data_IF_483440524778
#
_entry.id   IF_483440524778
#
_cell.length_a   1.000
_cell.length_b   1.000
_cell.length_c   1.000
_cell.angle_alpha   90.00
_cell.angle_beta   90.00
_cell.angle_gamma   90.00
#
_symmetry.space_group_name_H-M   'P 1'
#
loop_
_entity.id
_entity.type
_entity.pdbx_description
1 polymer ?
#
# COMPACT_ATOMS: atom_id res chain seq x y z
N UNK A 1 3.86 -2.50 -24.54
CA UNK A 1 4.82 -1.72 -23.68
C UNK A 1 5.32 -2.55 -22.63
N UNK A 2 6.15 -3.31 -22.06
CA UNK A 2 6.91 -3.67 -21.34
C UNK A 2 7.79 -3.19 -20.14
N UNK A 3 7.59 -3.75 -18.76
CA UNK A 3 8.24 -3.66 -18.18
C UNK A 3 10.47 -3.37 -18.16
N UNK A 4 11.08 -2.95 -17.64
CA UNK A 4 12.43 -3.40 -17.76
C UNK A 4 12.89 -4.47 -17.21
N UNK A 5 12.73 -5.02 -16.67
CA UNK A 5 12.62 -6.45 -15.46
C UNK A 5 11.99 -7.05 -16.44
N UNK A 6 11.21 -7.50 -17.59
CA UNK A 6 10.49 -8.29 -18.52
C UNK A 6 11.45 -8.03 -19.10
N UNK A 7 12.05 -7.01 -20.05
CA UNK A 7 12.69 -6.58 -20.89
C UNK A 7 13.79 -7.42 -20.74
N UNK A 8 14.77 -7.20 -19.56
CA UNK A 8 15.78 -8.13 -18.97
C UNK A 8 15.72 -9.75 -19.41
N UNK A 9 15.08 -9.72 -18.44
CA UNK A 9 14.14 -11.38 -18.50
C UNK A 9 14.06 -11.77 -19.89
N UNK A 10 13.42 -11.36 -20.46
CA UNK A 10 13.41 -11.58 -21.95
C UNK A 10 14.58 -12.47 -23.23
N UNK A 11 15.13 -10.71 -23.41
CA UNK A 11 16.31 -10.32 -24.02
C UNK A 11 17.21 -9.92 -23.36
N UNK A 12 18.14 -10.39 -22.34
CA UNK A 12 19.35 -9.72 -21.42
C UNK A 12 19.40 -8.30 -21.71
N UNK A 13 18.80 -7.35 -21.74
CA UNK A 13 19.03 -5.93 -22.34
C UNK A 13 17.72 -4.86 -22.25
N UNK A 14 17.62 -3.96 -21.58
CA UNK A 14 16.68 -3.23 -21.53
C UNK A 14 16.28 -2.14 -23.41
N UNK A 15 16.91 -2.17 -23.78
CA UNK A 15 16.92 -2.03 -25.52
C UNK A 15 16.33 -2.53 -26.22
N UNK A 16 14.83 -2.86 -26.73
CA UNK A 16 14.19 -3.94 -26.72
C UNK A 16 13.37 -3.63 -27.65
N UNK A 17 13.13 -2.29 -27.70
CA UNK A 17 11.97 -1.35 -28.65
C UNK A 17 11.96 -2.23 -30.31
N UNK A 18 11.31 -2.34 -30.81
CA UNK A 18 10.90 -2.94 -32.31
C UNK A 18 11.11 -4.40 -31.88
N UNK A 19 11.65 -5.37 -31.16
CA UNK A 19 11.47 -6.90 -30.84
C UNK A 19 10.21 -7.63 -30.66
N UNK A 20 10.19 -8.44 -30.91
CA UNK A 20 9.45 -9.29 -31.19
C UNK A 20 9.25 -10.55 -29.67
N UNK A 21 8.20 -10.98 -29.23
CA UNK A 21 8.13 -11.49 -28.45
C UNK A 21 6.70 -12.61 -27.94
N UNK A 22 6.40 -13.42 -27.72
CA UNK A 22 4.98 -14.29 -27.88
C UNK A 22 4.56 -14.42 -26.52
N UNK A 23 3.35 -13.69 -26.57
CA UNK A 23 2.45 -13.84 -25.43
C UNK A 23 1.23 -14.93 -25.51
N UNK A 24 0.77 -15.74 -24.71
CA UNK A 24 -0.14 -16.48 -24.92
C UNK A 24 -0.55 -17.09 -26.68
N UNK A 25 0.60 -17.11 -26.90
CA UNK A 25 0.62 -17.80 -28.49
C UNK A 25 0.69 -16.50 -29.49
N UNK A 26 0.38 -15.46 -29.26
CA UNK A 26 0.56 -14.13 -30.41
C UNK A 26 1.48 -13.54 -30.07
N UNK A 27 2.20 -13.36 -31.06
CA UNK A 27 3.36 -12.17 -31.21
C UNK A 27 3.02 -10.83 -31.31
N UNK A 28 3.52 -10.06 -30.25
CA UNK A 28 3.45 -9.00 -30.19
C UNK A 28 5.08 -7.95 -30.41
N UNK A 29 5.28 -6.74 -31.05
CA UNK A 29 6.25 -6.12 -30.63
C UNK A 29 6.03 -5.00 -29.79
N UNK A 30 7.70 -4.95 -29.25
CA UNK A 30 7.65 -4.06 -27.95
C UNK A 30 7.94 -2.24 -28.73
N UNK A 31 6.48 -1.69 -28.17
CA UNK A 31 6.68 -0.58 -28.66
C UNK A 31 7.04 0.68 -27.50
N UNK A 32 7.71 0.41 -26.48
CA UNK A 32 8.54 0.87 -25.30
C UNK A 32 8.53 -0.34 -24.50
N UNK A 33 9.13 0.35 -23.50
CA UNK A 33 9.58 0.09 -21.96
C UNK A 33 9.89 1.01 -20.85
N UNK A 34 9.24 0.74 -20.12
CA UNK A 34 8.85 1.28 -18.58
C UNK A 34 9.60 1.56 -17.40
N UNK A 35 9.61 2.02 -16.78
CA UNK A 35 10.44 1.60 -15.04
C UNK A 35 9.49 1.10 -14.69
N UNK A 36 10.07 -0.06 -13.77
CA UNK A 36 9.22 -1.38 -13.35
C UNK A 36 8.35 -0.51 -11.93
N UNK A 37 7.33 -0.66 -11.72
CA UNK A 37 6.44 -0.14 -10.33
C UNK A 37 6.14 -1.35 -9.47
N UNK A 38 6.19 -1.05 -7.93
CA UNK A 38 6.24 -1.73 -6.81
C UNK A 38 4.73 -2.76 -6.74
N UNK A 39 5.38 -4.17 -6.68
CA UNK A 39 4.39 -5.07 -6.53
C UNK A 39 3.67 -4.67 -5.40
N UNK A 40 3.18 -3.94 -4.66
CA UNK A 40 2.74 -3.82 -3.78
C UNK A 40 1.84 -2.55 -4.15
N UNK A 41 1.88 -1.95 -5.31
CA UNK A 41 0.80 -1.04 -6.22
C UNK A 41 0.17 -1.81 -6.88
N UNK A 42 -0.84 -2.60 -6.33
CA UNK A 42 -1.97 -3.97 -7.01
C UNK A 42 -2.55 -3.16 -8.46
N UNK A 43 -2.95 -2.15 -8.31
CA UNK A 43 -3.10 -1.66 -9.68
C UNK A 43 -2.59 -0.69 -10.73
N UNK A 44 -1.48 -0.79 -10.57
CA UNK A 44 -0.42 -0.21 -11.47
C UNK A 44 0.49 -1.25 -11.85
N UNK A 45 0.50 -2.47 -11.11
CA UNK A 45 1.43 -3.22 -10.94
C UNK A 45 1.46 -3.84 -12.35
N UNK A 46 1.85 -3.88 -13.27
CA UNK A 46 2.03 -5.10 -14.63
C UNK A 46 3.29 -5.49 -14.96
N UNK A 47 3.81 -6.40 -15.88
CA UNK A 47 4.83 -6.75 -16.53
C UNK A 47 4.90 -6.22 -18.06
N UNK A 48 3.56 -6.62 -18.46
CA UNK A 48 3.37 -6.28 -20.07
C UNK A 48 1.83 -5.25 -20.07
N UNK A 49 1.49 -4.40 -20.75
CA UNK A 49 0.70 -3.51 -21.07
C UNK A 49 0.45 -3.95 -22.57
N UNK A 50 -0.53 -4.11 -23.14
CA UNK A 50 -1.07 -4.29 -24.45
C UNK A 50 -2.45 -3.85 -24.67
N UNK A 51 -2.55 -3.01 -25.93
CA UNK A 51 -3.95 -2.82 -26.11
C UNK A 51 -5.16 -3.47 -25.70
N UNK A 52 -6.19 -3.02 -25.23
CA UNK A 52 -7.29 -3.35 -24.97
C UNK A 52 -7.97 -4.13 -26.16
N UNK A 53 -7.89 -3.56 -27.08
CA UNK A 53 -8.46 -3.97 -28.56
C UNK A 53 -8.17 -5.57 -29.27
N UNK A 54 -6.71 -5.81 -28.70
CA UNK A 54 -5.78 -6.29 -29.37
C UNK A 54 -5.71 -7.74 -28.64
N UNK A 55 -6.89 -8.01 -27.55
CA UNK A 55 -7.18 -9.20 -26.62
C UNK A 55 -8.67 -9.28 -26.85
N UNK A 56 -8.72 -10.90 -27.19
CA UNK A 56 -10.29 -11.56 -27.32
C UNK A 56 -11.06 -10.45 -26.05
N UNK A 57 -11.03 -10.18 -25.35
CA UNK A 57 -11.65 -10.04 -23.91
C UNK A 57 -12.45 -8.81 -24.26
N UNK A 58 -11.96 -7.88 -25.40
CA UNK A 58 -12.28 -7.10 -26.17
C UNK A 58 -13.97 -7.25 -26.63
N UNK A 59 -13.81 -8.48 -27.40
CA UNK A 59 -14.67 -9.03 -28.12
C UNK A 59 -15.73 -9.98 -27.80
N UNK A 60 -15.18 -10.47 -26.77
CA UNK A 60 -16.12 -11.46 -26.07
C UNK A 60 -17.59 -10.91 -25.04
N UNK A 61 -18.21 -11.15 -25.57
CA UNK A 61 -19.94 -11.23 -25.33
C UNK A 61 -19.64 -11.66 -23.61
N UNK A 62 -20.05 -11.02 -22.61
CA UNK A 62 -20.27 -11.62 -21.38
C UNK A 62 -21.63 -11.77 -20.67
N UNK A 63 -22.31 -12.95 -20.50
CA UNK A 63 -24.14 -12.47 -20.13
C UNK A 63 -24.72 -12.15 -20.93
N UNK A 64 -26.41 -11.83 -20.87
CA UNK A 64 -27.07 -11.44 -21.78
C UNK A 64 -27.00 -10.47 -21.73
N UNK A 65 -26.99 -9.86 -23.28
CA UNK A 65 -27.23 -8.42 -23.69
C UNK A 65 -25.33 -7.50 -23.47
N UNK A 66 -24.59 -8.18 -23.18
CA UNK A 66 -23.09 -8.13 -23.18
C UNK A 66 -22.93 -6.69 -22.26
N UNK A 67 -23.53 -7.14 -21.17
CA UNK A 67 -23.88 -6.10 -19.95
C UNK A 67 -22.35 -6.18 -18.61
N UNK A 68 -22.05 -7.25 -18.73
CA UNK A 68 -20.93 -7.97 -17.91
C UNK A 68 -19.73 -8.01 -18.32
N UNK A 69 -18.91 -7.60 -17.72
CA UNK A 69 -17.27 -7.56 -17.79
C UNK A 69 -16.56 -7.61 -16.95
N UNK A 70 -15.35 -8.38 -17.28
CA UNK A 70 -13.81 -8.14 -16.01
C UNK A 70 -13.17 -6.65 -16.49
N UNK A 71 -13.59 -5.34 -16.88
CA UNK A 71 -12.77 -4.68 -16.56
C UNK A 71 -12.73 -3.49 -15.94
N UNK A 72 -11.77 -3.25 -15.51
CA UNK A 72 -11.50 -1.53 -14.41
C UNK A 72 -10.92 -0.63 -14.97
N UNK A 73 -11.80 0.69 -14.78
CA UNK A 73 -11.58 1.36 -14.98
C UNK A 73 -10.94 2.58 -13.82
N UNK A 74 -9.32 3.30 -14.19
CA UNK A 74 -9.17 4.00 -13.27
C UNK A 74 -8.95 5.29 -14.15
N UNK A 75 -9.49 6.32 -13.04
CA UNK A 75 -9.87 7.64 -13.35
C UNK A 75 -8.52 8.81 -12.42
N UNK A 76 -7.92 8.97 -13.27
CA UNK A 76 -6.70 10.06 -12.52
C UNK A 76 -7.42 11.69 -12.65
N UNK A 77 -7.82 11.92 -11.06
CA UNK A 77 -8.03 12.92 -11.04
C UNK A 77 -6.88 14.10 -10.87
N UNK A 78 -7.19 15.48 -11.14
CA UNK A 78 -6.22 16.18 -10.97
C UNK A 78 -5.66 17.15 -9.08
N UNK A 79 -6.94 16.84 -8.68
CA UNK A 79 -6.80 16.74 -6.98
C UNK A 79 -7.49 16.19 -6.73
N UNK A 80 -7.68 16.08 -4.86
CA UNK A 80 -8.62 15.53 -4.50
C UNK A 80 -10.44 16.12 -3.95
N UNK A 81 -9.90 17.30 -4.85
CA UNK A 81 -11.08 18.33 -4.59
C UNK A 81 -11.98 17.97 -5.53
N UNK A 82 -11.68 17.14 -6.67
CA UNK A 82 -12.45 16.92 -7.85
C UNK A 82 -13.14 15.32 -7.44
N UNK A 83 -12.90 14.76 -6.49
CA UNK A 83 -13.48 13.03 -6.40
C UNK A 83 -14.86 13.35 -6.11
N UNK A 84 -15.73 14.89 -5.30
CA UNK A 84 -16.97 14.77 -5.55
C UNK A 84 -17.57 14.77 -7.12
N UNK A 85 -17.21 15.60 -8.03
CA UNK A 85 -17.64 15.66 -9.07
C UNK A 85 -17.77 14.58 -9.98
N UNK A 86 -16.37 14.01 -9.63
CA UNK A 86 -15.90 12.87 -10.50
C UNK A 86 -17.45 11.49 -9.90
N UNK A 87 -17.56 12.06 -8.55
CA UNK A 87 -18.98 10.56 -7.93
C UNK A 87 -19.85 11.12 -8.50
N UNK A 88 -20.47 12.31 -8.25
CA UNK A 88 -21.47 13.10 -9.41
C UNK A 88 -22.07 12.90 -10.51
N UNK A 89 -20.63 12.72 -11.69
CA UNK A 89 -21.29 12.21 -12.62
C UNK A 89 -21.25 10.94 -12.98
N UNK A 90 -20.38 10.08 -12.35
CA UNK A 90 -20.54 8.56 -12.08
C UNK A 90 -21.93 8.40 -11.78
N UNK A 91 -22.51 9.17 -10.93
CA UNK A 91 -23.82 8.87 -10.35
C UNK A 91 -25.56 9.28 -12.06
N UNK A 92 -24.71 10.48 -12.50
CA UNK A 92 -25.47 10.88 -13.37
C UNK A 92 -25.42 10.17 -14.75
N UNK A 93 -24.53 9.13 -15.47
CA UNK A 93 -23.97 8.05 -16.32
C UNK A 93 -24.57 7.13 -15.59
N UNK A 94 -24.67 6.74 -14.62
CA UNK A 94 -25.68 5.68 -14.23
C UNK A 94 -26.88 6.02 -14.05
N UNK A 95 -27.17 6.65 -14.10
CA UNK A 95 -29.23 7.41 -14.17
C UNK A 95 -29.47 6.89 -15.25
N UNK A 96 -28.73 7.45 -15.99
CA UNK A 96 -28.30 7.39 -17.92
C UNK A 96 -28.71 5.92 -18.26
N UNK A 97 -27.72 5.36 -18.00
CA UNK A 97 -28.05 3.89 -18.43
C UNK A 97 -28.76 2.86 -18.17
N UNK A 98 -29.54 3.56 -16.32
CA UNK A 98 -30.80 3.15 -15.94
C UNK A 98 -31.60 3.09 -16.84
N UNK A 99 -32.26 4.12 -17.35
CA UNK A 99 -32.95 4.70 -17.97
C UNK A 99 -33.52 4.12 -19.60
N UNK A 100 -32.11 3.66 -19.93
CA UNK A 100 -32.13 2.85 -21.18
C UNK A 100 -32.05 1.18 -21.21
N UNK A 101 -32.42 0.70 -20.07
CA UNK A 101 -32.41 -0.73 -19.21
C UNK A 101 -33.29 -0.75 -18.49
N UNK A 102 -34.49 -1.25 -18.94
CA UNK A 102 -35.36 -0.97 -17.69
C UNK A 102 -35.45 -2.36 -16.47
N UNK A 103 -34.76 -3.74 -16.78
CA UNK A 103 -35.03 -4.52 -16.59
C UNK A 103 -33.49 -4.88 -15.99
N UNK A 104 -32.35 -4.12 -15.59
CA UNK A 104 -31.40 -4.26 -15.11
C UNK A 104 -31.18 -3.15 -13.72
N UNK A 105 -30.79 -3.58 -12.51
CA UNK A 105 -30.68 -2.56 -11.26
C UNK A 105 -28.47 -2.24 -11.64
N UNK A 106 -28.22 -1.79 -11.48
CA UNK A 106 -26.86 -0.99 -11.90
C UNK A 106 -26.14 -0.86 -10.10
N UNK A 107 -25.86 -1.42 -9.60
CA UNK A 107 -25.58 -1.61 -8.27
C UNK A 107 -23.74 -0.90 -8.11
N UNK A 108 -23.66 0.29 -8.01
CA UNK A 108 -22.00 0.98 -7.75
C UNK A 108 -21.51 0.60 -6.87
N UNK A 109 -22.42 0.67 -5.43
CA UNK A 109 -22.05 -0.28 -4.28
C UNK A 109 -20.76 1.48 -3.37
N UNK A 110 -21.23 2.40 -4.11
CA UNK A 110 -20.40 3.58 -3.97
C UNK A 110 -18.93 4.05 -4.58
N UNK A 111 -18.93 3.41 -5.56
CA UNK A 111 -18.22 3.68 -6.19
C UNK A 111 -18.49 4.75 -7.28
N UNK A 112 -17.61 5.61 -8.02
CA UNK A 112 -15.60 5.13 -7.90
C UNK A 112 -15.04 5.37 -6.78
N UNK A 113 -14.49 4.58 -6.26
CA UNK A 113 -13.34 4.40 -5.41
C UNK A 113 -12.10 5.03 -5.09
N UNK A 114 -11.83 5.55 -4.01
CA UNK A 114 -10.61 6.03 -3.52
C UNK A 114 -9.29 4.46 -3.73
N UNK A 115 -8.31 5.03 -3.85
CA UNK A 115 -7.42 4.16 -3.90
C UNK A 115 -7.71 3.25 -2.80
N UNK A 116 -7.40 4.03 -1.31
CA UNK A 116 -7.88 3.71 -0.13
C UNK A 116 -8.64 2.44 -0.09
N UNK A 117 -9.96 3.23 -0.05
CA UNK A 117 -10.92 2.63 -0.59
C UNK A 117 -11.43 1.33 -0.86
N UNK A 118 -10.67 1.53 -2.24
CA UNK A 118 -10.96 0.09 -3.56
C UNK A 118 -9.72 -0.72 -2.82
N UNK A 119 -8.79 -0.57 -2.26
CA UNK A 119 -8.10 -1.48 -1.69
C UNK A 119 -8.85 -2.82 -0.18
N UNK A 120 -9.78 -2.06 0.06
CA UNK A 120 -10.53 -2.27 1.46
C UNK A 120 -12.19 -3.21 1.09
N UNK A 121 -12.29 -3.52 -0.77
CA UNK A 121 -13.31 -4.39 -1.45
C UNK A 121 -12.64 -5.43 -1.28
N UNK A 122 -13.54 -6.84 -1.01
CA UNK A 122 -12.76 -8.31 -1.17
C UNK A 122 -13.18 -8.25 -2.67
N UNK A 123 -14.44 -7.32 -3.52
CA UNK A 123 -14.25 -7.64 -4.74
C UNK A 123 -15.58 -6.76 -5.75
N UNK A 124 -15.45 -6.31 -6.18
CA UNK A 124 -16.03 -4.92 -7.57
C UNK A 124 -17.16 -4.85 -6.59
N UNK A 125 -17.94 -6.18 -6.74
CA UNK A 125 -19.33 -6.79 -5.99
C UNK A 125 -19.80 -6.41 -4.65
N UNK A 126 -18.51 -6.09 -3.68
CA UNK A 126 -18.85 -6.34 -2.31
C UNK A 126 -18.71 -4.57 -1.87
N UNK A 127 -19.51 -4.43 -0.48
CA UNK A 127 -19.46 -3.18 -0.22
C UNK A 127 -18.00 -2.99 0.08
N UNK A 128 -17.17 -1.55 0.38
CA UNK A 128 -16.08 -1.42 0.73
C UNK A 128 -15.96 -1.99 2.27
N UNK A 129 -15.33 -2.54 2.94
CA UNK A 129 -14.86 -3.41 4.54
C UNK A 129 -14.03 -2.16 5.30
N UNK A 130 -14.19 -0.47 4.83
CA UNK A 130 -13.12 0.32 5.15
C UNK A 130 -13.05 -0.01 7.37
N UNK A 131 -14.00 0.35 7.36
CA UNK A 131 -14.52 0.22 9.25
C UNK A 131 -13.20 -0.97 9.97
N UNK A 132 -13.75 -1.96 9.26
CA UNK A 132 -13.29 -3.11 9.69
C UNK A 132 -11.47 -3.20 9.65
N UNK A 133 -11.05 -2.57 8.46
CA UNK A 133 -10.17 -2.47 8.29
C UNK A 133 -9.04 -1.32 8.53
N UNK A 134 -9.34 -0.42 9.14
CA UNK A 134 -9.15 0.47 10.37
C UNK A 134 -9.24 0.06 11.60
N UNK A 135 -10.34 -0.75 12.08
CA UNK A 135 -9.95 -1.38 13.57
C UNK A 135 -9.05 -2.56 12.96
N UNK A 136 -8.90 -3.21 12.57
CA UNK A 136 -7.44 -4.44 12.53
C UNK A 136 -6.55 -3.61 12.49
N UNK A 137 -6.52 -2.87 11.84
CA UNK A 137 -5.03 -1.68 11.75
C UNK A 137 -4.48 -0.75 12.69
N UNK A 138 -5.38 -0.56 13.67
CA UNK A 138 -5.50 0.14 15.03
C UNK A 138 -5.21 -0.89 15.87
N UNK A 139 -5.62 -2.17 15.78
CA UNK A 139 -5.41 -3.47 16.54
C UNK A 139 -3.97 -4.07 16.54
N UNK A 140 -3.46 -4.16 15.15
CA UNK A 140 -2.09 -4.55 14.83
C UNK A 140 -1.55 -3.90 15.27
N UNK A 141 -1.31 -2.50 15.18
CA UNK A 141 -0.98 -0.99 15.33
C UNK A 141 -0.40 -1.34 17.10
N UNK A 142 -1.48 -1.77 17.80
CA UNK A 142 -1.81 -1.45 19.45
C UNK A 142 -0.62 -2.59 19.73
N UNK A 143 -0.88 -3.69 19.16
CA UNK A 143 0.00 -5.06 19.63
C UNK A 143 1.22 -4.97 19.30
N UNK A 144 1.39 -4.11 18.07
CA UNK A 144 3.11 -3.88 17.81
C UNK A 144 3.40 -2.98 18.49
N UNK A 145 3.39 -2.29 19.39
CA UNK A 145 3.37 -1.10 20.53
C UNK A 145 3.75 -1.60 21.63
N UNK A 146 2.68 -2.54 21.98
CA UNK A 146 2.42 -2.97 23.48
C UNK A 146 3.64 -3.88 23.67
N UNK A 147 3.91 -4.84 22.96
CA UNK A 147 5.21 -6.00 22.97
C UNK A 147 6.34 -4.89 23.06
N UNK A 148 6.75 -4.17 22.43
CA UNK A 148 8.31 -3.61 22.94
C UNK A 148 8.23 -2.43 24.07
N UNK A 149 6.82 -2.05 24.29
CA UNK A 149 6.74 -1.38 25.48
C UNK A 149 6.65 -1.51 26.88
N UNK A 150 6.30 -3.06 26.88
CA UNK A 150 6.41 -4.29 28.03
C UNK A 150 7.97 -4.49 28.27
N UNK A 151 8.38 -4.72 26.87
CA UNK A 151 9.78 -5.06 26.90
C UNK A 151 10.93 -4.31 27.52
N UNK A 152 10.70 -2.73 26.94
CA UNK A 152 11.58 -1.78 27.46
C UNK A 152 10.82 -1.24 29.04
N UNK A 153 10.02 -1.52 29.53
CA UNK A 153 9.29 -1.46 31.10
C UNK A 153 10.15 -1.86 31.89
N UNK A 154 10.43 -3.25 31.23
CA UNK A 154 10.92 -4.60 32.08
C UNK A 154 12.54 -3.78 32.25
N UNK A 155 13.28 -3.72 31.54
CA UNK A 155 14.50 -3.17 31.02
C UNK A 155 14.74 -1.80 31.98
N UNK A 156 13.93 -0.90 31.85
CA UNK A 156 13.87 0.63 32.75
C UNK A 156 13.68 0.03 34.37
N UNK A 157 12.73 -0.82 34.60
CA UNK A 157 12.51 -1.41 35.89
C UNK A 157 14.15 -2.05 36.76
N UNK A 158 14.33 -2.99 35.76
CA UNK A 158 16.31 -3.29 36.23
C UNK A 158 17.00 -2.37 36.13
N UNK A 159 16.98 -1.13 35.25
CA UNK A 159 17.97 -0.43 35.83
C UNK A 159 18.15 0.84 36.56
N UNK A 160 16.66 1.29 37.15
CA UNK A 160 16.59 1.71 38.34
C UNK A 160 16.78 0.97 39.65
N UNK A 161 16.37 -0.02 39.42
CA UNK A 161 16.73 -0.56 40.99
C UNK A 161 18.14 -0.94 41.24
N UNK A 162 19.01 -0.66 40.32
CA UNK A 162 20.83 -0.81 40.09
C UNK A 162 20.98 0.54 40.47
N UNK A 163 20.20 1.60 40.38
CA UNK A 163 20.53 3.27 40.89
C UNK A 163 19.52 3.76 42.17
N UNK A 164 18.61 2.89 42.59
CA UNK A 164 18.05 3.29 44.42
C UNK A 164 18.46 3.55 45.05
N UNK A 165 19.91 2.91 45.55
CA UNK A 165 20.65 3.99 46.35
C UNK A 165 21.21 5.60 46.02
N UNK A 166 21.51 5.29 44.90
CA UNK A 166 21.99 6.84 43.71
C UNK A 166 21.06 7.74 44.00
N UNK A 167 19.52 7.61 43.91
CA UNK A 167 18.24 8.42 43.77
C UNK A 167 18.19 8.77 45.34
N UNK A 168 18.37 7.63 46.33
CA UNK A 168 18.34 7.75 47.61
C UNK A 168 18.92 8.84 48.11
N UNK A 169 20.56 8.92 48.28
CA UNK A 169 21.14 9.60 48.68
C UNK A 169 21.01 11.32 48.07
N UNK A 170 20.68 11.45 46.91
CA UNK A 170 20.18 12.66 45.76
C UNK A 170 19.39 13.00 46.59
N UNK A 171 18.10 12.00 46.82
CA UNK A 171 16.90 12.80 47.61
C UNK A 171 16.57 13.01 49.31
N UNK A 172 18.19 12.37 49.90
CA UNK A 172 18.53 12.73 51.29
C UNK A 172 19.20 13.98 50.77
N UNK A 173 19.69 14.54 50.25
CA UNK A 173 20.26 15.88 49.65
C UNK A 173 19.29 16.93 49.36
N UNK A 174 18.22 16.52 49.52
CA UNK A 174 17.10 17.55 48.82
C UNK A 174 17.05 17.88 47.58
N UNK A 175 16.72 17.16 46.87
CA UNK A 175 16.71 16.83 45.27
C UNK A 175 15.47 16.89 45.06
N UNK A 176 14.54 17.44 44.48
CA UNK A 176 13.01 17.06 44.07
C UNK A 176 12.26 16.49 43.50
N UNK A 177 11.51 15.41 43.36
CA UNK A 177 11.34 14.27 43.17
C UNK A 177 10.95 14.89 41.55
N UNK A 178 10.69 16.07 40.93
CA UNK A 178 10.63 16.14 39.24
C UNK A 178 11.93 16.27 38.61
N UNK A 179 12.99 17.15 39.26
CA UNK A 179 14.22 16.82 38.11
C UNK A 179 14.83 15.31 38.20
N UNK A 180 14.94 14.30 39.17
CA UNK A 180 14.67 13.44 39.65
C UNK A 180 14.37 12.37 38.61
N UNK A 181 12.58 12.81 38.35
CA UNK A 181 11.75 12.01 37.49
C UNK A 181 12.23 12.59 35.62
N UNK A 182 12.82 13.45 35.41
CA UNK A 182 12.98 14.33 34.16
C UNK A 182 14.35 13.81 34.00
N UNK A 183 15.08 13.23 34.39
CA UNK A 183 16.10 13.22 34.30
C UNK A 183 16.23 11.47 33.78
N UNK A 184 15.61 10.54 34.71
CA UNK A 184 15.35 9.34 34.60
C UNK A 184 14.28 8.91 32.90
N UNK A 185 13.60 10.37 32.47
CA UNK A 185 12.73 10.34 31.29
C UNK A 185 13.54 10.96 30.51
N UNK A 186 14.35 11.77 30.82
CA UNK A 186 15.51 12.47 29.49
C UNK A 186 16.27 11.32 29.15
N UNK A 187 16.76 10.69 30.10
CA UNK A 187 17.68 9.59 29.77
C UNK A 187 16.85 8.66 28.98
N UNK A 188 15.76 7.85 28.92
CA UNK A 188 15.22 7.15 28.50
C UNK A 188 14.55 7.82 26.94
N UNK A 189 14.28 8.91 26.41
CA UNK A 189 13.98 9.13 25.40
C UNK A 189 15.32 9.20 24.76
N UNK A 190 16.57 10.11 25.23
CA UNK A 190 17.58 9.45 24.03
C UNK A 190 17.81 8.42 23.79
N UNK A 191 17.86 7.30 24.36
CA UNK A 191 18.04 5.95 24.28
C UNK A 191 16.87 5.23 23.47
N UNK A 192 15.76 5.89 23.04
CA UNK A 192 14.89 5.90 21.67
C UNK A 192 15.22 6.54 20.71
N UNK A 193 15.67 7.73 20.65
CA UNK A 193 15.58 8.25 19.78
C UNK A 193 17.21 7.55 18.92
N UNK A 194 18.18 7.44 19.50
CA UNK A 194 19.33 6.36 19.18
C UNK A 194 19.15 5.52 18.60
N UNK A 195 17.99 4.21 19.32
CA UNK A 195 17.72 3.05 18.73
C UNK A 195 16.92 3.64 17.58
N UNK A 196 15.86 4.24 17.89
CA UNK A 196 14.65 4.48 16.60
C UNK A 196 15.30 5.00 15.38
N UNK A 197 16.82 6.14 15.08
CA UNK A 197 17.33 6.20 14.44
C UNK A 197 18.08 5.30 13.48
N UNK A 198 18.53 4.36 14.33
CA UNK A 198 19.34 3.15 13.78
C UNK A 198 18.76 1.83 13.60
N UNK A 199 17.75 2.11 14.12
CA UNK A 199 16.61 1.16 13.53
C UNK A 199 15.66 1.62 12.00
N UNK A 200 15.74 2.66 11.74
CA UNK A 200 14.95 3.15 10.63
C UNK A 200 16.06 3.30 9.59
N UNK A 201 17.63 3.48 9.59
CA UNK A 201 18.69 3.33 9.05
C UNK A 201 18.79 1.87 8.87
N UNK A 202 19.16 0.84 9.42
CA UNK A 202 19.19 -0.39 9.51
C UNK A 202 18.06 -0.98 8.02
N UNK A 203 16.59 -0.54 9.02
CA UNK A 203 15.53 -0.94 8.18
C UNK A 203 15.75 -0.69 6.37
N UNK A 204 16.09 0.89 6.41
CA UNK A 204 16.14 1.17 5.36
C UNK A 204 17.33 0.24 4.45
N UNK A 205 18.31 0.36 4.74
CA UNK A 205 19.41 -0.92 4.31
C UNK A 205 18.72 -1.89 4.11
N UNK A 206 18.71 -2.86 4.96
CA UNK A 206 17.56 -4.22 4.59
C UNK A 206 16.83 -4.00 3.10
N UNK A 207 15.73 -3.15 3.43
CA UNK A 207 15.21 -2.73 2.54
C UNK A 207 15.30 -2.36 0.91
N UNK A 208 16.30 -1.99 0.62
CA UNK A 208 17.18 -1.38 -0.26
C UNK A 208 18.24 -2.81 -0.56
N UNK A 209 18.39 -3.01 -0.02
CA UNK A 209 19.58 -4.37 -0.44
C UNK A 209 19.02 -5.42 -1.65
N UNK A 210 19.25 -5.41 -2.53
CA UNK A 210 18.31 -6.55 -3.55
C UNK A 210 18.24 -8.02 -2.81
N UNK A 211 17.57 -8.47 -2.86
CA UNK A 211 17.05 -9.79 -2.90
C UNK A 211 18.14 -10.98 -3.38
N UNK A 212 18.25 -11.94 -2.87
CA UNK A 212 19.40 -13.08 -3.41
C UNK A 212 18.30 -13.94 -4.67
N UNK A 213 16.96 -13.35 -4.26
CA UNK A 213 16.09 -14.38 -5.34
C UNK A 213 16.04 -12.86 -6.71
N UNK A 214 16.41 -12.05 -6.98
CA UNK A 214 16.25 -10.81 -8.05
C UNK A 214 16.80 -11.25 -8.39
N UNK A 215 18.49 -11.96 -8.49
CA UNK A 215 19.72 -12.05 -9.35
C UNK A 215 19.69 -13.53 -10.09
N UNK A 216 18.63 -14.22 -10.02
CA UNK A 216 18.63 -15.48 -10.61
C UNK A 216 17.51 -14.98 -11.78
#
# INVERSE_FOLDING_TARGET
VISEDMARRLFGTSEVVGKTFLLNHSAYIVCGVVRPVSKLAKYAYAQVWIPLSSTSAFTATWGDDNIMGMTAVYILAKSRDDFPAIRQEADRLRAIFMAGHPNFDLLYRGQPDTYFVAAQRYSANNPPAVKEAVRQYILTLLVLLIVPAVNLSGLTLSRMRKRISEIGVRKAFGAPRRELMMQVLSENMLYSLFGGILGLVLSCLLYTSPSPRDTR
#
